data_IF_790397049878
#
_entry.id   IF_790397049878
#
_cell.length_a   1.000
_cell.length_b   1.000
_cell.length_c   1.000
_cell.angle_alpha   90.00
_cell.angle_beta   90.00
_cell.angle_gamma   90.00
#
_symmetry.space_group_name_H-M   'P 1'
#
loop_
_entity.id
_entity.type
_entity.pdbx_description
1 polymer ?
#
# COMPACT_ATOMS: atom_id res chain seq x y z
N UNK A 1 -24.61 -10.92 15.13
CA UNK A 1 -23.16 -10.25 15.15
C UNK A 1 -21.96 -10.89 14.70
N UNK A 2 -22.30 -12.11 14.48
CA UNK A 2 -21.68 -12.13 12.80
C UNK A 2 -20.30 -11.98 12.18
N UNK A 3 -19.46 -13.43 12.53
CA UNK A 3 -17.98 -13.79 12.55
C UNK A 3 -18.06 -13.78 10.73
N UNK A 4 -18.68 -13.42 10.25
CA UNK A 4 -18.79 -13.30 8.95
C UNK A 4 -18.31 -12.21 8.52
N UNK A 5 -18.94 -11.07 8.67
CA UNK A 5 -19.10 -9.53 8.92
C UNK A 5 -16.91 -9.08 9.03
N UNK A 6 -16.59 -9.89 9.99
CA UNK A 6 -15.12 -9.78 10.27
C UNK A 6 -14.62 -10.12 9.17
N UNK A 7 -14.63 -11.70 8.95
CA UNK A 7 -13.76 -12.33 7.75
C UNK A 7 -14.03 -11.34 6.74
N UNK A 8 -14.91 -10.69 6.00
CA UNK A 8 -14.93 -9.74 4.69
C UNK A 8 -14.48 -8.92 4.78
N UNK A 9 -14.30 -7.99 6.13
CA UNK A 9 -13.06 -6.96 6.24
C UNK A 9 -12.11 -7.31 6.00
N UNK A 10 -11.78 -8.28 6.58
CA UNK A 10 -9.67 -8.99 6.50
C UNK A 10 -9.67 -9.36 5.19
N UNK A 11 -10.49 -10.06 4.42
CA UNK A 11 -10.25 -10.44 3.17
C UNK A 11 -10.31 -9.12 2.53
N UNK A 12 -11.01 -7.93 2.13
CA UNK A 12 -10.83 -6.74 1.39
C UNK A 12 -9.83 -6.02 1.75
N UNK A 13 -9.45 -6.00 3.12
CA UNK A 13 -7.80 -5.45 3.46
C UNK A 13 -6.94 -5.96 3.24
N UNK A 14 -6.77 -7.36 3.23
CA UNK A 14 -5.64 -7.98 2.13
C UNK A 14 -5.71 -7.79 0.97
N UNK A 15 -6.98 -8.01 0.01
CA UNK A 15 -6.79 -7.08 -1.58
C UNK A 15 -6.32 -6.10 -1.62
N UNK A 16 -6.64 -4.52 -0.80
CA UNK A 16 -6.38 -3.72 -0.62
C UNK A 16 -4.95 -3.62 -0.49
N UNK A 17 -4.19 -4.51 0.48
CA UNK A 17 -2.30 -4.08 0.60
C UNK A 17 -1.93 -4.70 -0.67
N UNK A 18 -2.76 -6.25 -0.77
CA UNK A 18 -1.80 -6.82 -2.21
C UNK A 18 -1.85 -6.20 -3.33
N UNK A 19 -3.02 -5.43 -3.40
CA UNK A 19 -2.77 -4.10 -4.95
C UNK A 19 -1.77 -3.40 -4.57
N UNK A 20 -1.54 -2.75 -3.38
CA UNK A 20 -1.01 -1.48 -3.18
C UNK A 20 0.25 -1.99 -3.17
N UNK A 21 0.87 -2.93 -2.36
CA UNK A 21 2.26 -3.57 -2.83
C UNK A 21 2.66 -3.97 -4.15
N UNK A 22 1.95 -4.21 -4.85
CA UNK A 22 2.21 -4.61 -6.03
C UNK A 22 2.50 -3.55 -6.99
N UNK A 23 1.82 -2.40 -6.94
CA UNK A 23 1.56 -1.30 -7.53
C UNK A 23 3.37 -0.36 -7.17
N UNK A 24 3.47 -0.52 -5.85
CA UNK A 24 4.41 0.14 -5.36
C UNK A 24 5.76 -0.51 -5.84
N UNK A 25 5.69 -2.00 -5.91
CA UNK A 25 6.98 -3.26 -6.24
C UNK A 25 7.11 -2.50 -7.54
N UNK A 26 5.73 -2.04 -8.74
CA UNK A 26 6.30 -2.18 -10.18
C UNK A 26 6.72 -0.81 -10.09
N UNK A 27 6.17 0.37 -9.60
CA UNK A 27 7.10 1.66 -9.54
C UNK A 27 8.29 1.49 -8.82
N UNK A 28 8.59 0.85 -7.81
CA UNK A 28 10.36 0.84 -7.21
C UNK A 28 11.05 0.21 -8.13
N UNK A 29 10.63 -0.66 -8.87
CA UNK A 29 11.39 -1.64 -9.74
C UNK A 29 11.71 -0.50 -10.91
N UNK A 30 10.73 0.17 -11.38
CA UNK A 30 11.50 1.25 -12.43
C UNK A 30 12.41 2.00 -11.80
N UNK A 31 12.66 2.60 -10.68
CA UNK A 31 13.93 3.28 -9.95
C UNK A 31 14.30 2.49 -9.47
N UNK A 32 14.76 1.46 -8.54
CA UNK A 32 15.61 0.58 -7.91
C UNK A 32 14.51 -0.33 -7.88
N UNK A 33 15.57 -1.41 -8.67
CA UNK A 33 15.58 -3.01 -9.45
C UNK A 33 16.05 -3.62 -7.93
N UNK A 34 17.05 -3.38 -7.13
CA UNK A 34 17.64 -3.99 -5.90
C UNK A 34 16.39 -4.11 -4.73
N UNK A 35 16.06 -2.46 -4.78
CA UNK A 35 15.10 -2.44 -3.36
C UNK A 35 13.87 -3.22 -3.75
N UNK A 36 13.10 -3.20 -5.27
CA UNK A 36 12.06 -3.68 -5.21
C UNK A 36 12.04 -5.25 -5.36
N UNK A 37 13.51 -5.98 -5.47
CA UNK A 37 13.52 -7.33 -5.36
C UNK A 37 13.56 -7.98 -4.21
N UNK A 38 14.60 -7.04 -2.98
CA UNK A 38 14.10 -7.34 -1.87
C UNK A 38 12.54 -7.35 -1.07
N UNK A 39 12.04 -5.91 -1.08
CA UNK A 39 10.95 -6.10 -1.05
C UNK A 39 9.91 -7.39 -1.66
N UNK A 40 9.77 -7.42 -2.43
CA UNK A 40 9.02 -8.74 -3.46
C UNK A 40 9.79 -10.13 -2.54
N UNK A 41 11.02 -9.94 -2.11
CA UNK A 41 11.32 -11.65 -1.73
C UNK A 41 10.70 -11.97 -0.07
N UNK A 42 11.05 -10.84 0.83
CA UNK A 42 9.86 -10.33 1.51
C UNK A 42 8.32 -10.78 1.48
N UNK A 43 8.02 -9.64 0.34
CA UNK A 43 6.49 -10.04 0.27
C UNK A 43 6.01 -11.64 0.09
N UNK A 44 6.91 -12.46 -0.43
CA UNK A 44 6.53 -13.97 -0.84
C UNK A 44 6.80 -14.68 0.34
N UNK A 45 7.55 -14.35 1.75
CA UNK A 45 7.54 -14.69 2.75
C UNK A 45 6.66 -14.43 3.42
N UNK A 46 5.87 -13.48 3.14
CA UNK A 46 4.42 -13.28 4.18
C UNK A 46 4.99 -12.00 5.23
N UNK A 47 5.87 -10.89 4.73
CA UNK A 47 6.28 -9.81 5.62
C UNK A 47 7.44 -9.14 4.84
N UNK A 48 7.05 -7.42 4.93
CA UNK A 48 7.91 -6.82 4.38
C UNK A 48 9.17 -6.35 5.13
N UNK A 49 10.35 -6.23 4.58
CA UNK A 49 11.48 -5.58 5.37
C UNK A 49 11.28 -4.56 6.09
N UNK A 50 11.93 -4.33 6.64
CA UNK A 50 11.41 -2.74 7.19
C UNK A 50 12.06 -1.37 6.61
N UNK A 51 12.82 -1.58 5.75
CA UNK A 51 12.88 -0.08 4.81
C UNK A 51 11.78 -0.39 3.94
N UNK A 52 11.18 -1.58 3.46
CA UNK A 52 10.44 -1.69 2.26
C UNK A 52 9.00 -1.01 3.14
N UNK A 53 8.82 -1.59 4.22
CA UNK A 53 7.51 -1.39 5.07
C UNK A 53 7.70 0.22 5.34
N UNK A 54 8.25 0.92 5.51
CA UNK A 54 8.71 2.44 5.86
C UNK A 54 8.23 3.06 4.34
N UNK A 55 9.39 2.72 3.48
CA UNK A 55 9.02 3.35 1.92
C UNK A 55 7.68 2.92 1.51
N UNK A 56 7.03 1.92 1.40
CA UNK A 56 5.50 1.61 1.26
C UNK A 56 4.78 2.53 1.88
N UNK A 57 5.21 2.55 3.26
CA UNK A 57 3.72 4.26 4.20
C UNK A 57 4.29 5.09 3.53
N UNK A 58 5.59 5.69 3.01
CA UNK A 58 5.96 7.06 2.76
C UNK A 58 5.62 7.08 1.20
N UNK A 59 5.16 5.92 0.83
CA UNK A 59 4.97 5.90 -1.35
C UNK A 59 3.13 6.51 -0.94
N UNK A 60 2.68 5.76 -0.11
CA UNK A 60 0.91 5.41 0.08
C UNK A 60 0.51 6.95 0.20
N UNK A 61 1.39 7.78 1.17
CA UNK A 61 1.10 8.45 1.77
C UNK A 61 1.41 10.19 1.25
N UNK A 62 2.47 10.23 0.11
CA UNK A 62 2.80 10.83 -1.25
C UNK A 62 1.85 10.64 -1.95
N UNK A 63 0.98 9.45 -2.43
CA UNK A 63 -0.18 9.48 -3.45
C UNK A 63 -1.55 9.89 -3.20
N UNK A 64 -1.61 9.39 -1.65
CA UNK A 64 -3.05 10.33 -0.93
C UNK A 64 -3.21 11.83 -1.12
N UNK A 65 -1.87 12.47 -1.24
CA UNK A 65 -1.57 13.58 -1.40
C UNK A 65 -2.12 14.22 -2.64
N UNK A 66 -1.24 13.42 -3.39
CA UNK A 66 -1.51 13.74 -4.87
C UNK A 66 -2.74 13.53 -5.68
N UNK A 67 -3.47 12.26 -4.74
CA UNK A 67 -4.89 12.29 -5.63
C UNK A 67 -6.15 13.08 -4.54
N UNK A 68 -5.68 13.08 -3.16
CA UNK A 68 -6.66 14.21 -2.23
C UNK A 68 -6.85 15.83 -3.22
N UNK A 69 -5.79 16.35 -3.82
CA UNK A 69 -5.76 17.74 -3.68
C UNK A 69 -6.44 18.15 -5.35
N UNK A 70 -6.50 16.53 -6.24
CA UNK A 70 -7.25 16.70 -7.69
C UNK A 70 -8.67 16.08 -7.19
N UNK A 71 -9.11 16.53 -6.54
CA UNK A 71 -10.94 15.84 -6.68
C UNK A 71 -10.92 17.07 -6.58
N UNK A 72 -11.20 18.55 -6.30
CA UNK A 72 -11.15 19.47 -6.35
C UNK A 72 -10.94 20.60 -7.59
N UNK A 73 -10.45 21.01 -8.50
CA UNK A 73 -9.80 21.33 -9.36
C UNK A 73 -8.67 21.13 -10.11
N UNK A 74 -8.82 20.46 -11.71
CA UNK A 74 -7.97 19.89 -12.28
C UNK A 74 -7.80 18.57 -12.92
N UNK A 75 -7.61 18.32 -14.49
CA UNK A 75 -7.47 16.63 -15.13
C UNK A 75 -7.12 16.18 -14.08
N UNK A 76 -7.39 14.74 -14.38
CA UNK A 76 -7.30 13.45 -13.89
C UNK A 76 -5.72 13.08 -14.30
N UNK A 77 -5.22 13.15 -13.51
CA UNK A 77 -4.05 12.60 -13.23
C UNK A 77 -3.98 10.70 -13.92
N UNK A 78 -3.58 10.27 -15.06
CA UNK A 78 -3.73 8.52 -15.19
C UNK A 78 -2.74 8.20 -14.39
N UNK A 79 -2.91 7.92 -13.16
CA UNK A 79 -2.02 7.47 -12.11
C UNK A 79 -2.79 5.91 -12.15
N UNK A 80 -2.55 4.85 -12.63
CA UNK A 80 -2.93 3.45 -12.74
C UNK A 80 -3.71 2.59 -11.66
N UNK A 81 -3.16 3.67 -10.46
CA UNK A 81 -3.57 2.92 -9.12
C UNK A 81 -4.52 4.45 -8.32
N UNK A 82 -5.77 4.76 -8.28
CA UNK A 82 -6.06 5.36 -7.44
C UNK A 82 -6.11 4.35 -5.82
N UNK A 83 -5.48 5.44 -4.83
CA UNK A 83 -5.42 5.53 -3.66
C UNK A 83 -6.01 6.86 -3.07
N UNK A 84 -7.11 6.18 -2.14
CA UNK A 84 -7.96 6.45 -0.86
C UNK A 84 -6.71 6.78 0.70
N UNK A 85 -7.68 7.47 1.21
CA UNK A 85 -7.34 7.90 2.61
C UNK A 85 -7.43 6.98 3.51
N UNK A 86 -8.74 5.88 2.81
CA UNK A 86 -8.86 4.82 3.50
C UNK A 86 -8.05 3.71 3.08
N UNK A 87 -7.45 3.06 1.77
CA UNK A 87 -6.13 2.67 1.64
C UNK A 87 -5.28 2.85 2.36
N UNK A 88 -4.65 3.61 2.31
CA UNK A 88 -3.53 4.45 3.51
C UNK A 88 -3.32 3.64 5.04
N UNK A 89 -4.63 4.14 5.79
CA UNK A 89 -5.03 3.91 6.95
C UNK A 89 -5.25 2.05 6.64
N UNK A 90 -5.72 1.25 6.03
CA UNK A 90 -5.64 -0.01 5.92
C UNK A 90 -4.30 -0.47 5.59
N UNK A 91 -3.26 0.45 4.86
CA UNK A 91 -1.75 -0.27 4.78
C UNK A 91 -1.23 -0.05 6.24
N UNK A 92 -0.79 0.79 6.51
CA UNK A 92 -0.36 1.60 8.00
C UNK A 92 -0.74 0.35 9.50
N UNK A 93 -2.58 0.11 9.33
CA UNK A 93 -2.42 -0.65 10.45
C UNK A 93 -2.22 -2.26 10.29
N UNK A 94 -2.44 -2.54 8.79
CA UNK A 94 -1.75 -3.73 8.66
C UNK A 94 0.25 -3.84 8.64
N UNK A 95 0.87 -3.03 8.33
CA UNK A 95 2.25 -2.61 8.95
C UNK A 95 2.29 -2.68 10.21
N UNK A 96 1.38 -1.96 10.98
CA UNK A 96 1.53 -2.21 12.40
C UNK A 96 1.56 -3.64 12.85
N UNK A 97 0.32 -3.83 12.44
CA UNK A 97 -0.35 -5.26 12.86
C UNK A 97 1.40 -6.18 12.59
N UNK A 98 2.21 -5.90 11.62
CA UNK A 98 3.38 -7.12 11.29
C UNK A 98 4.53 -6.36 12.45
N UNK A 99 4.44 -5.17 13.64
CA UNK A 99 5.12 -5.01 14.20
C UNK A 99 6.07 -3.57 13.70
N UNK A 100 5.86 -3.08 12.61
CA UNK A 100 6.38 -1.81 11.80
C UNK A 100 5.84 -0.42 12.85
N UNK A 101 6.97 0.13 12.54
CA UNK A 101 6.45 1.49 13.34
C UNK A 101 6.45 2.85 12.40
N UNK A 102 5.00 2.78 11.74
CA UNK A 102 4.61 3.51 10.45
C UNK A 102 3.94 4.27 11.05
#
# INVERSE_FOLDING_TARGET
>A
MDDNDRQKIGDQQRGTVERLVRAWLSETEQHDHDAAGAARAGWEQGSLPEPAAQDLATWVTARVTDTAFNEDEGPHVESDVRITPADKDTVHRWLRSQGHSV
#
